data_IF_101188341632
#
_entry.id   IF_101188341632
#
_cell.length_a   1.000
_cell.length_b   1.000
_cell.length_c   1.000
_cell.angle_alpha   90.00
_cell.angle_beta   90.00
_cell.angle_gamma   90.00
#
_symmetry.space_group_name_H-M   'P 1'
#
loop_
_entity.id
_entity.type
_entity.pdbx_description
1 polymer ?
#
# COMPACT_ATOMS: atom_id res chain seq x y z
N UNK A 1 -4.52 -58.09 -78.13
CA UNK A 1 -2.75 -58.68 -78.02
C UNK A 1 -3.41 -59.57 -77.05
N UNK A 2 -2.62 -61.44 -78.06
CA UNK A 2 -2.72 -62.29 -77.28
C UNK A 2 -3.38 -62.80 -76.52
N UNK A 3 -4.34 -64.31 -76.43
CA UNK A 3 -3.36 -65.41 -77.18
C UNK A 3 -4.82 -66.82 -77.19
N UNK A 4 -5.06 -67.44 -78.65
CA UNK A 4 -4.46 -68.67 -78.76
C UNK A 4 -4.40 -69.81 -77.73
N UNK A 5 -5.20 -70.72 -78.34
CA UNK A 5 -4.25 -72.23 -78.01
C UNK A 5 -5.52 -73.60 -78.10
N UNK A 6 -5.21 -73.87 -79.32
CA UNK A 6 -5.70 -74.92 -79.89
C UNK A 6 -6.12 -76.40 -79.60
N UNK A 7 -7.03 -77.22 -80.13
CA UNK A 7 -7.22 -78.63 -78.88
C UNK A 7 -7.92 -79.23 -79.89
N UNK A 8 -7.16 -80.23 -80.92
CA UNK A 8 -7.38 -81.39 -81.74
C UNK A 8 -8.07 -82.60 -80.94
N UNK A 9 -8.66 -83.52 -81.63
CA UNK A 9 -9.09 -84.66 -81.76
C UNK A 9 -10.34 -85.08 -82.40
N UNK A 10 -10.18 -85.59 -83.66
CA UNK A 10 -9.99 -87.02 -84.13
C UNK A 10 -11.02 -87.90 -83.37
N UNK A 11 -12.08 -88.60 -84.07
CA UNK A 11 -12.23 -90.11 -84.22
C UNK A 11 -13.46 -90.82 -84.91
N UNK A 12 -13.56 -91.70 -86.03
CA UNK A 12 -14.34 -92.45 -86.43
C UNK A 12 -15.46 -92.12 -86.97
N UNK A 13 -15.79 -92.56 -88.33
CA UNK A 13 -15.61 -93.71 -88.94
C UNK A 13 -16.79 -94.88 -89.06
N UNK A 14 -18.05 -94.79 -89.07
CA UNK A 14 -18.29 -96.45 -89.56
C UNK A 14 -19.48 -96.48 -90.74
N UNK A 15 -19.44 -97.15 -91.59
CA UNK A 15 -20.13 -97.50 -92.33
C UNK A 15 -21.64 -98.04 -91.80
N UNK A 16 -22.58 -98.29 -93.10
CA UNK A 16 -23.42 -99.43 -93.03
C UNK A 16 -24.40 -99.00 -94.26
N UNK A 17 -24.21 -99.48 -95.42
CA UNK A 17 -24.91 -100.26 -96.47
C UNK A 17 -25.09 -101.66 -96.16
N UNK A 18 -25.98 -102.20 -96.03
CA UNK A 18 -26.50 -103.42 -95.90
C UNK A 18 -27.58 -104.11 -97.28
N UNK A 19 -26.64 -104.40 -98.47
CA UNK A 19 -27.75 -105.64 -99.09
C UNK A 19 -27.57 -107.16 -98.38
N UNK A 20 -28.57 -107.52 -98.54
CA UNK A 20 -28.40 -108.76 -98.64
C UNK A 20 -29.50 -109.29 -99.08
N UNK A 21 -29.70 -109.60 -100.04
CA UNK A 21 -30.44 -111.28 -100.88
C UNK A 21 -30.40 -112.50 -99.93
N UNK A 22 -31.58 -112.91 -99.44
CA UNK A 22 -30.71 -114.74 -99.51
C UNK A 22 -33.04 -115.50 -99.57
N UNK A 23 -32.80 -116.51 -99.94
CA UNK A 23 -33.71 -117.87 -99.79
C UNK A 23 -35.07 -117.80 -99.53
N UNK A 24 -35.50 -118.23 -101.09
CA UNK A 24 -36.74 -119.10 -101.26
C UNK A 24 -37.00 -120.68 -99.96
N UNK A 25 -37.87 -120.78 -99.76
CA UNK A 25 -38.30 -122.00 -99.55
C UNK A 25 -39.39 -122.52 -100.69
N UNK A 26 -39.47 -123.41 -101.83
CA UNK A 26 -40.14 -123.98 -102.24
C UNK A 26 -41.47 -125.08 -101.51
N UNK A 27 -42.29 -125.63 -101.74
CA UNK A 27 -42.56 -126.92 -101.30
C UNK A 27 -44.38 -126.85 -101.84
N UNK A 28 -44.49 -127.97 -102.78
CA UNK A 28 -45.52 -129.22 -103.07
C UNK A 28 -46.79 -128.37 -103.91
N UNK A 29 -47.10 -128.68 -104.99
CA UNK A 29 -47.48 -129.52 -105.55
C UNK A 29 -48.77 -130.24 -105.00
N UNK A 30 -50.06 -131.31 -105.40
CA UNK A 30 -50.38 -132.24 -105.25
C UNK A 30 -51.41 -132.27 -106.36
N UNK A 31 -50.58 -133.77 -106.96
CA UNK A 31 -51.17 -134.48 -108.40
C UNK A 31 -52.36 -135.14 -108.14
N UNK A 32 -53.12 -135.55 -109.11
CA UNK A 32 -54.67 -135.88 -109.51
C UNK A 32 -55.11 -137.57 -108.94
N UNK A 33 -56.23 -137.24 -108.67
CA UNK A 33 -56.52 -138.75 -108.72
C UNK A 33 -56.94 -139.02 -110.20
N UNK A 34 -56.56 -140.04 -111.23
CA UNK A 34 -57.30 -141.40 -111.79
C UNK A 34 -58.33 -142.07 -111.01
N UNK A 35 -59.13 -141.94 -112.09
CA UNK A 35 -60.25 -143.57 -111.83
C UNK A 35 -60.56 -143.84 -113.23
N UNK A 36 -60.10 -145.45 -113.12
CA UNK A 36 -60.18 -146.47 -114.20
C UNK A 36 -61.49 -146.74 -114.01
N UNK A 37 -62.55 -146.50 -115.18
CA UNK A 37 -63.18 -147.98 -115.24
C UNK A 37 -62.95 -148.97 -116.53
N UNK A 38 -62.92 -150.24 -116.30
CA UNK A 38 -63.00 -151.20 -117.69
C UNK A 38 -63.67 -151.63 -118.42
N UNK A 39 -63.05 -151.73 -119.10
CA UNK A 39 -63.58 -152.90 -120.49
C UNK A 39 -64.60 -153.26 -120.71
N UNK A 40 -65.44 -153.30 -122.17
CA UNK A 40 -65.48 -154.93 -122.74
C UNK A 40 -65.89 -154.48 -124.17
N UNK A 41 -65.73 -155.16 -125.30
CA UNK A 41 -65.52 -154.78 -126.52
C UNK A 41 -66.88 -155.14 -127.73
N UNK A 42 -66.84 -153.75 -128.11
CA UNK A 42 -67.75 -154.07 -129.90
C UNK A 42 -67.04 -153.46 -130.45
N UNK A 43 -66.68 -153.91 -131.46
CA UNK A 43 -67.66 -154.19 -132.64
C UNK A 43 -67.40 -152.68 -133.81
N UNK A 44 -66.44 -152.63 -134.85
CA UNK A 44 -66.98 -152.23 -135.69
C UNK A 44 -68.52 -151.71 -136.41
N UNK A 45 -68.75 -150.31 -135.97
CA UNK A 45 -70.17 -150.03 -136.72
C UNK A 45 -68.90 -148.79 -136.83
N UNK A 46 -68.92 -148.27 -138.40
CA UNK A 46 -68.93 -147.26 -138.81
C UNK A 46 -70.45 -146.44 -139.53
N UNK A 47 -71.21 -146.22 -138.12
CA UNK A 47 -72.11 -145.68 -138.66
C UNK A 47 -71.72 -144.04 -138.88
N UNK A 48 -71.12 -144.06 -140.25
CA UNK A 48 -71.00 -142.31 -140.67
C UNK A 48 -72.65 -142.04 -140.71
N UNK A 49 -72.97 -141.48 -139.77
CA UNK A 49 -74.47 -140.89 -139.35
C UNK A 49 -74.33 -139.38 -140.78
N UNK A 50 -74.71 -140.08 -141.77
CA UNK A 50 -74.84 -139.13 -142.84
C UNK A 50 -75.95 -138.07 -142.25
N UNK A 51 -75.64 -136.99 -142.55
CA UNK A 51 -77.32 -135.62 -142.23
C UNK A 51 -78.13 -136.25 -142.54
N UNK A 52 -79.03 -136.65 -142.87
CA UNK A 52 -79.99 -136.59 -143.20
C UNK A 52 -80.86 -134.93 -143.59
N UNK A 53 -81.60 -134.66 -144.22
CA UNK A 53 -81.97 -133.43 -144.81
C UNK A 53 -82.74 -132.84 -143.21
N UNK A 54 -83.52 -133.72 -143.04
CA UNK A 54 -84.43 -132.76 -141.50
C UNK A 54 -83.34 -132.90 -140.72
N UNK A 55 -81.92 -133.94 -140.16
CA UNK A 55 -81.41 -133.60 -139.50
C UNK A 55 -80.08 -132.14 -140.08
N UNK A 56 -80.45 -132.01 -141.00
CA UNK A 56 -79.43 -130.73 -141.60
C UNK A 56 -79.58 -129.39 -141.00
N UNK A 57 -81.04 -129.53 -140.89
CA UNK A 57 -82.08 -128.13 -140.41
C UNK A 57 -81.93 -127.63 -139.07
N UNK A 58 -81.48 -128.63 -138.05
CA UNK A 58 -80.84 -128.61 -136.74
C UNK A 58 -79.98 -128.75 -136.21
N UNK A 59 -78.98 -127.52 -135.61
CA UNK A 59 -77.85 -127.89 -135.37
C UNK A 59 -77.43 -129.37 -134.46
N UNK A 60 -76.00 -129.41 -134.30
CA UNK A 60 -75.58 -130.86 -133.60
C UNK A 60 -75.66 -130.77 -132.50
N UNK A 61 -75.38 -131.33 -130.96
CA UNK A 61 -75.61 -130.72 -129.52
C UNK A 61 -74.62 -129.86 -129.58
N UNK A 62 -73.24 -130.26 -130.50
CA UNK A 62 -72.15 -129.42 -130.27
C UNK A 62 -72.11 -127.86 -130.34
N UNK A 63 -72.76 -127.72 -131.81
CA UNK A 63 -73.17 -126.43 -131.97
C UNK A 63 -74.53 -126.03 -131.59
N UNK A 64 -75.21 -126.80 -130.77
CA UNK A 64 -76.04 -125.49 -130.17
C UNK A 64 -75.56 -125.68 -128.61
N UNK A 65 -74.79 -126.48 -127.88
CA UNK A 65 -74.00 -125.78 -126.74
C UNK A 65 -72.98 -124.44 -127.00
N UNK A 66 -72.08 -124.73 -128.50
CA UNK A 66 -71.58 -123.25 -128.67
C UNK A 66 -72.53 -121.83 -128.83
N UNK A 67 -73.61 -122.26 -129.28
CA UNK A 67 -74.62 -121.19 -129.90
C UNK A 67 -75.01 -120.47 -128.84
N UNK A 68 -75.11 -121.54 -127.50
CA UNK A 68 -75.94 -121.25 -126.29
C UNK A 68 -74.95 -120.66 -125.30
N UNK A 69 -73.44 -121.01 -125.49
CA UNK A 69 -72.36 -120.16 -124.62
C UNK A 69 -72.36 -119.13 -125.69
N UNK A 70 -72.47 -119.13 -126.77
CA UNK A 70 -71.94 -117.52 -127.52
C UNK A 70 -73.07 -116.22 -126.99
N UNK A 71 -74.41 -116.94 -127.11
CA UNK A 71 -75.47 -115.98 -126.16
C UNK A 71 -75.45 -115.53 -124.70
N UNK A 72 -75.21 -116.18 -124.07
CA UNK A 72 -74.71 -116.66 -122.63
C UNK A 72 -73.17 -115.30 -122.12
N UNK A 73 -72.22 -115.28 -122.93
CA UNK A 73 -71.27 -114.33 -123.37
C UNK A 73 -71.53 -113.10 -123.66
N UNK A 74 -72.47 -112.98 -124.55
CA UNK A 74 -73.05 -111.93 -125.21
C UNK A 74 -74.00 -111.05 -124.45
N UNK A 75 -74.46 -111.73 -123.95
CA UNK A 75 -75.14 -111.22 -122.94
C UNK A 75 -74.71 -110.92 -121.48
N UNK A 76 -73.80 -110.85 -121.41
CA UNK A 76 -73.03 -110.94 -120.18
C UNK A 76 -72.00 -109.72 -120.61
N UNK A 77 -71.57 -109.24 -121.90
CA UNK A 77 -71.04 -108.43 -122.15
C UNK A 77 -71.63 -107.34 -122.54
N UNK A 78 -73.22 -107.52 -122.94
CA UNK A 78 -74.23 -106.32 -123.27
C UNK A 78 -74.65 -105.54 -121.65
N UNK A 79 -74.54 -106.51 -120.70
CA UNK A 79 -74.72 -106.22 -119.42
C UNK A 79 -73.18 -105.47 -118.76
N UNK A 80 -72.69 -105.78 -118.92
CA UNK A 80 -70.89 -104.88 -118.54
C UNK A 80 -70.62 -103.78 -119.21
N UNK A 81 -71.12 -103.61 -120.54
CA UNK A 81 -71.36 -102.18 -121.39
C UNK A 81 -71.93 -101.27 -120.51
N UNK A 82 -73.64 -102.14 -120.50
CA UNK A 82 -74.38 -101.26 -119.53
C UNK A 82 -73.89 -100.74 -118.61
N UNK A 83 -73.42 -101.69 -117.36
CA UNK A 83 -72.97 -100.97 -116.28
C UNK A 83 -71.32 -100.29 -115.98
N UNK A 84 -70.71 -99.91 -117.34
CA UNK A 84 -69.54 -98.69 -117.75
C UNK A 84 -69.98 -98.00 -118.25
N UNK A 85 -71.67 -98.03 -118.94
CA UNK A 85 -71.90 -96.81 -119.50
C UNK A 85 -71.48 -96.77 -120.70
N UNK A 86 -71.27 -97.59 -121.24
CA UNK A 86 -70.80 -97.84 -122.74
C UNK A 86 -71.52 -98.43 -123.39
N UNK A 87 -71.67 -97.95 -125.02
CA UNK A 87 -73.12 -98.45 -126.42
C UNK A 87 -72.21 -99.89 -126.29
N UNK A 88 -73.45 -100.76 -126.43
CA UNK A 88 -73.00 -102.06 -126.93
C UNK A 88 -73.39 -102.32 -128.64
N UNK A 89 -72.48 -103.06 -129.67
CA UNK A 89 -73.05 -103.48 -130.77
C UNK A 89 -73.63 -104.55 -130.83
N UNK A 90 -73.75 -105.55 -129.87
CA UNK A 90 -74.49 -106.32 -129.63
C UNK A 90 -76.12 -106.77 -128.98
N UNK A 91 -76.29 -105.63 -128.52
CA UNK A 91 -77.63 -104.76 -127.81
C UNK A 91 -78.78 -105.28 -128.88
N UNK A 92 -78.35 -104.22 -130.31
CA UNK A 92 -79.80 -104.29 -131.38
C UNK A 92 -80.07 -106.03 -131.81
N UNK A 93 -78.92 -106.87 -131.99
CA UNK A 93 -78.83 -107.94 -132.05
C UNK A 93 -79.63 -109.47 -131.20
N UNK A 94 -79.22 -108.87 -130.16
CA UNK A 94 -80.10 -109.79 -128.67
C UNK A 94 -81.54 -109.45 -128.82
N UNK A 95 -82.09 -108.13 -129.09
CA UNK A 95 -83.30 -107.72 -129.53
C UNK A 95 -83.86 -108.30 -131.05
N UNK A 96 -83.01 -108.58 -131.76
CA UNK A 96 -83.73 -109.09 -133.51
C UNK A 96 -83.69 -110.32 -132.98
N UNK A 97 -82.83 -110.84 -132.58
CA UNK A 97 -82.57 -112.68 -132.44
C UNK A 97 -84.05 -112.87 -131.24
N UNK A 98 -83.63 -112.34 -129.78
CA UNK A 98 -85.41 -112.60 -129.00
C UNK A 98 -86.40 -112.39 -129.99
N UNK A 99 -86.67 -112.19 -131.17
CA UNK A 99 -87.81 -111.62 -132.06
C UNK A 99 -88.08 -112.71 -132.94
N UNK A 100 -86.85 -113.64 -133.64
CA UNK A 100 -86.85 -114.34 -134.30
C UNK A 100 -86.71 -116.07 -134.05
N UNK A 101 -86.56 -116.36 -132.80
CA UNK A 101 -86.17 -117.50 -132.14
C UNK A 101 -87.77 -118.35 -131.48
N UNK A 102 -88.57 -118.20 -132.15
CA UNK A 102 -89.56 -119.52 -131.71
C UNK A 102 -89.43 -121.14 -132.07
N UNK A 103 -87.94 -121.02 -132.44
CA UNK A 103 -87.28 -122.21 -132.71
C UNK A 103 -85.96 -122.31 -132.40
N UNK A 104 -85.20 -121.43 -131.23
CA UNK A 104 -84.65 -121.54 -130.53
C UNK A 104 -83.12 -121.97 -131.42
N UNK A 105 -82.33 -121.79 -132.52
CA UNK A 105 -81.08 -121.80 -132.98
C UNK A 105 -80.86 -120.72 -133.87
N UNK A 106 -79.36 -120.56 -133.86
CA UNK A 106 -78.90 -119.52 -134.75
C UNK A 106 -78.43 -120.13 -136.14
N UNK A 107 -78.63 -118.81 -137.35
CA UNK A 107 -78.22 -119.40 -138.84
C UNK A 107 -76.38 -119.35 -138.53
N UNK A 108 -75.80 -119.73 -139.54
CA UNK A 108 -74.47 -119.82 -139.94
C UNK A 108 -74.19 -117.89 -139.77
N UNK A 109 -74.40 -117.19 -140.45
CA UNK A 109 -74.41 -116.24 -140.60
C UNK A 109 -75.14 -115.49 -139.42
N UNK A 110 -75.91 -115.69 -138.02
CA UNK A 110 -75.89 -115.17 -137.10
C UNK A 110 -74.78 -115.45 -136.22
N UNK A 111 -74.34 -116.51 -136.03
CA UNK A 111 -73.20 -116.44 -135.44
C UNK A 111 -72.23 -116.03 -136.20
N UNK A 112 -71.84 -115.78 -137.18
CA UNK A 112 -70.81 -115.19 -137.70
C UNK A 112 -70.80 -113.58 -137.44
N UNK A 113 -72.16 -113.07 -137.20
CA UNK A 113 -71.98 -111.32 -137.22
C UNK A 113 -72.41 -111.26 -135.52
N UNK A 114 -72.77 -112.40 -134.96
CA UNK A 114 -72.35 -111.98 -132.93
C UNK A 114 -71.25 -112.22 -133.20
N UNK A 115 -70.42 -113.29 -133.20
CA UNK A 115 -69.53 -113.46 -132.78
C UNK A 115 -68.87 -112.37 -133.40
N UNK A 116 -68.68 -111.62 -134.86
CA UNK A 116 -67.90 -110.61 -134.93
C UNK A 116 -68.52 -108.96 -134.34
N UNK A 117 -69.48 -108.70 -133.35
CA UNK A 117 -70.06 -107.81 -132.97
C UNK A 117 -69.48 -108.16 -131.53
N UNK A 118 -69.38 -109.37 -130.73
CA UNK A 118 -68.84 -109.68 -129.91
C UNK A 118 -67.17 -109.05 -129.58
N UNK A 119 -66.40 -109.74 -130.57
CA UNK A 119 -64.84 -109.11 -131.00
C UNK A 119 -65.03 -107.78 -131.02
N UNK A 120 -66.04 -106.44 -131.74
CA UNK A 120 -65.66 -105.76 -132.07
C UNK A 120 -66.38 -105.34 -130.28
N UNK A 121 -67.25 -105.19 -129.70
CA UNK A 121 -67.36 -104.61 -128.23
C UNK A 121 -66.36 -105.61 -127.15
N UNK A 122 -65.61 -106.21 -127.49
CA UNK A 122 -64.45 -107.01 -126.74
C UNK A 122 -62.75 -105.99 -126.98
N UNK A 123 -62.54 -105.49 -128.06
CA UNK A 123 -61.88 -104.39 -128.44
C UNK A 123 -62.40 -103.14 -127.79
N UNK A 124 -63.22 -102.73 -127.73
CA UNK A 124 -64.41 -100.98 -127.63
C UNK A 124 -63.28 -101.47 -125.95
N UNK A 125 -64.19 -102.53 -125.03
CA UNK A 125 -63.66 -102.62 -123.67
C UNK A 125 -62.37 -102.64 -123.84
N UNK A 126 -61.55 -103.18 -124.03
CA UNK A 126 -60.09 -103.20 -124.07
C UNK A 126 -59.27 -101.71 -123.86
N UNK A 127 -60.04 -101.22 -125.13
CA UNK A 127 -59.86 -99.83 -125.41
C UNK A 127 -60.10 -98.82 -124.05
N UNK A 128 -61.35 -98.85 -123.83
CA UNK A 128 -61.80 -98.01 -122.61
C UNK A 128 -60.79 -98.70 -121.14
N UNK A 129 -60.48 -99.77 -121.05
CA UNK A 129 -59.77 -100.05 -119.91
C UNK A 129 -58.35 -99.77 -119.83
N UNK A 130 -57.72 -99.48 -121.59
CA UNK A 130 -56.88 -99.01 -121.37
C UNK A 130 -56.58 -97.75 -121.04
N UNK A 131 -57.99 -96.70 -121.24
CA UNK A 131 -57.67 -95.74 -121.33
C UNK A 131 -58.17 -95.07 -120.22
N UNK A 132 -58.58 -96.01 -119.31
CA UNK A 132 -58.94 -95.69 -117.98
C UNK A 132 -57.86 -96.30 -116.75
N UNK A 133 -56.97 -97.45 -117.61
CA UNK A 133 -55.64 -96.93 -117.03
C UNK A 133 -54.60 -96.03 -117.42
N UNK A 134 -54.79 -95.47 -118.62
CA UNK A 134 -54.13 -94.78 -118.84
C UNK A 134 -54.16 -93.32 -117.91
N UNK A 135 -55.10 -93.03 -117.48
CA UNK A 135 -55.86 -91.67 -117.11
C UNK A 135 -55.50 -91.93 -115.41
N UNK A 136 -55.57 -93.18 -114.80
CA UNK A 136 -55.89 -93.59 -113.16
C UNK A 136 -54.14 -93.84 -112.48
N UNK A 137 -53.39 -94.11 -113.24
CA UNK A 137 -52.14 -94.08 -113.10
C UNK A 137 -51.42 -92.64 -112.99
N UNK A 138 -51.47 -92.04 -114.04
CA UNK A 138 -51.21 -90.22 -113.44
C UNK A 138 -52.03 -89.84 -112.58
N UNK A 139 -52.79 -90.10 -111.88
CA UNK A 139 -53.72 -89.53 -111.13
C UNK A 139 -53.56 -89.93 -109.72
N UNK A 140 -53.18 -91.39 -110.00
CA UNK A 140 -52.30 -91.84 -108.54
C UNK A 140 -51.15 -91.03 -108.33
N UNK A 141 -50.39 -90.98 -109.22
CA UNK A 141 -48.55 -90.38 -108.97
C UNK A 141 -48.77 -89.09 -108.91
N UNK A 142 -49.66 -88.48 -109.53
CA UNK A 142 -50.27 -86.83 -108.61
C UNK A 142 -50.61 -86.76 -107.78
N UNK A 143 -51.43 -87.59 -107.32
CA UNK A 143 -52.16 -87.68 -105.86
C UNK A 143 -51.32 -87.78 -104.33
N UNK A 144 -49.92 -88.96 -105.04
CA UNK A 144 -49.10 -89.01 -104.07
C UNK A 144 -47.81 -88.03 -103.87
N UNK A 145 -47.83 -87.53 -104.80
CA UNK A 145 -46.68 -86.50 -105.04
C UNK A 145 -47.65 -85.35 -104.33
N UNK A 146 -48.43 -84.89 -104.67
CA UNK A 146 -49.25 -84.00 -104.15
C UNK A 146 -49.50 -84.52 -102.07
N UNK A 147 -49.65 -85.67 -102.02
CA UNK A 147 -49.40 -85.79 -100.40
C UNK A 147 -48.34 -85.97 -99.91
N UNK A 148 -47.11 -86.32 -100.50
CA UNK A 148 -45.83 -85.98 -100.20
C UNK A 148 -45.57 -84.37 -99.78
N UNK A 149 -45.96 -83.54 -100.60
CA UNK A 149 -45.84 -81.93 -100.79
C UNK A 149 -46.60 -81.83 -99.62
N UNK A 150 -48.11 -81.88 -99.44
CA UNK A 150 -48.70 -81.52 -98.28
C UNK A 150 -48.12 -82.19 -97.05
N UNK A 151 -47.41 -83.34 -96.95
CA UNK A 151 -46.69 -83.84 -95.69
C UNK A 151 -45.69 -83.12 -95.39
N UNK A 152 -44.75 -82.59 -96.38
CA UNK A 152 -43.54 -81.99 -96.37
C UNK A 152 -43.50 -80.31 -95.56
N UNK A 153 -45.33 -79.89 -96.41
CA UNK A 153 -45.39 -78.30 -95.81
C UNK A 153 -46.07 -78.44 -94.38
N UNK A 154 -46.64 -79.88 -93.80
CA UNK A 154 -47.21 -79.38 -92.60
C UNK A 154 -45.72 -79.92 -91.44
N UNK A 155 -44.75 -80.46 -91.92
CA UNK A 155 -43.47 -80.48 -91.26
C UNK A 155 -42.74 -79.43 -90.74
N UNK A 156 -43.28 -78.32 -91.99
CA UNK A 156 -42.42 -77.50 -91.96
C UNK A 156 -42.77 -76.57 -91.23
N UNK A 157 -44.42 -76.21 -91.36
CA UNK A 157 -45.14 -75.70 -90.24
C UNK A 157 -45.07 -76.07 -88.89
N UNK A 158 -44.70 -77.34 -88.20
CA UNK A 158 -44.93 -78.00 -87.25
C UNK A 158 -43.38 -77.34 -86.79
N UNK A 159 -42.36 -77.10 -87.60
CA UNK A 159 -41.12 -77.05 -86.96
C UNK A 159 -40.51 -75.33 -86.95
N UNK A 160 -41.33 -74.90 -87.74
CA UNK A 160 -41.51 -73.07 -87.46
C UNK A 160 -42.43 -72.45 -86.83
N UNK A 161 -43.83 -73.30 -86.58
CA UNK A 161 -44.36 -72.98 -85.09
C UNK A 161 -43.35 -73.30 -83.62
N UNK A 162 -42.67 -74.57 -84.05
CA UNK A 162 -41.66 -74.75 -82.24
C UNK A 162 -40.78 -73.87 -82.49
N UNK A 163 -39.74 -73.33 -83.41
CA UNK A 163 -38.92 -72.24 -83.16
C UNK A 163 -39.72 -71.00 -83.37
N UNK A 164 -40.87 -70.85 -83.77
CA UNK A 164 -41.52 -69.77 -82.98
C UNK A 164 -41.91 -69.59 -81.80
N UNK A 165 -42.64 -70.77 -80.91
CA UNK A 165 -43.03 -70.71 -79.68
C UNK A 165 -41.15 -70.58 -79.03
N UNK A 166 -40.59 -71.10 -79.27
CA UNK A 166 -39.10 -71.18 -78.68
C UNK A 166 -38.50 -70.27 -78.32
N UNK A 167 -38.20 -68.84 -79.61
CA UNK A 167 -38.00 -67.21 -79.60
C UNK A 167 -38.78 -66.72 -78.87
N UNK A 168 -39.97 -67.25 -78.93
CA UNK A 168 -40.80 -66.21 -78.06
C UNK A 168 -40.68 -66.57 -76.23
N UNK A 169 -40.61 -67.73 -76.11
CA UNK A 169 -40.23 -68.18 -74.82
C UNK A 169 -38.51 -67.09 -74.22
N UNK A 170 -37.81 -67.66 -75.23
CA UNK A 170 -36.22 -66.75 -74.68
C UNK A 170 -36.95 -65.50 -74.89
N UNK A 171 -37.61 -64.74 -75.52
CA UNK A 171 -37.55 -63.42 -75.20
C UNK A 171 -38.52 -63.13 -74.18
N UNK A 172 -39.21 -63.80 -73.80
CA UNK A 172 -40.12 -63.50 -72.54
C UNK A 172 -39.11 -63.52 -71.51
N UNK A 173 -38.26 -64.42 -71.11
CA UNK A 173 -37.70 -64.53 -70.21
C UNK A 173 -36.38 -63.72 -69.93
N UNK A 174 -36.09 -63.14 -70.94
CA UNK A 174 -35.53 -62.36 -71.57
C UNK A 174 -35.83 -60.83 -70.71
N UNK A 175 -36.70 -60.57 -71.07
CA UNK A 175 -37.79 -59.28 -70.85
C UNK A 175 -38.00 -59.64 -69.36
N UNK A 176 -38.18 -60.68 -68.54
CA UNK A 176 -38.16 -60.54 -67.25
C UNK A 176 -37.10 -61.02 -66.89
N UNK A 177 -35.85 -61.08 -67.19
CA UNK A 177 -34.59 -60.59 -66.04
C UNK A 177 -34.11 -59.11 -66.77
N UNK A 178 -34.35 -58.84 -67.82
CA UNK A 178 -33.90 -57.51 -68.09
C UNK A 178 -34.74 -56.71 -67.21
N UNK A 179 -36.49 -56.79 -66.89
CA UNK A 179 -37.15 -55.76 -65.98
C UNK A 179 -36.79 -56.10 -64.39
N UNK A 180 -36.14 -57.51 -64.15
CA UNK A 180 -35.62 -57.75 -62.84
C UNK A 180 -34.18 -56.89 -62.32
N UNK A 181 -33.54 -57.18 -63.32
CA UNK A 181 -31.68 -56.13 -63.11
C UNK A 181 -32.25 -54.16 -63.08
N UNK A 182 -33.00 -54.12 -64.31
CA UNK A 182 -33.58 -52.26 -64.41
C UNK A 182 -34.38 -51.97 -62.78
N UNK A 183 -35.17 -53.14 -62.15
CA UNK A 183 -35.57 -53.03 -60.70
C UNK A 183 -34.83 -52.92 -59.57
N UNK A 184 -33.77 -53.86 -60.13
CA UNK A 184 -32.74 -53.95 -58.95
C UNK A 184 -31.47 -52.76 -59.06
N UNK A 185 -31.66 -52.41 -60.14
CA UNK A 185 -30.87 -50.95 -60.57
C UNK A 185 -31.28 -49.37 -60.30
N UNK A 186 -32.92 -49.88 -60.29
CA UNK A 186 -33.19 -48.57 -60.19
C UNK A 186 -33.56 -47.95 -58.05
N UNK A 187 -33.68 -49.48 -57.64
CA UNK A 187 -33.95 -49.39 -56.18
C UNK A 187 -32.11 -49.00 -55.53
N UNK A 188 -31.18 -49.35 -56.43
CA UNK A 188 -29.74 -49.38 -55.96
C UNK A 188 -29.30 -47.84 -56.15
N UNK A 189 -30.14 -46.96 -57.07
CA UNK A 189 -29.92 -45.99 -56.99
C UNK A 189 -31.14 -44.95 -56.21
N UNK A 190 -31.81 -45.22 -56.52
CA UNK A 190 -32.33 -44.44 -55.02
C UNK A 190 -32.11 -44.99 -53.40
N UNK A 191 -30.97 -45.89 -53.38
CA UNK A 191 -30.59 -46.17 -52.12
C UNK A 191 -29.12 -45.31 -51.80
N UNK A 192 -28.63 -45.26 -53.31
CA UNK A 192 -27.29 -43.97 -53.41
C UNK A 192 -27.67 -42.32 -52.92
N UNK A 193 -29.20 -42.30 -54.07
CA UNK A 193 -29.29 -40.99 -53.52
C UNK A 193 -29.81 -40.48 -52.79
N UNK A 194 -30.57 -41.57 -51.16
CA UNK A 194 -30.76 -41.05 -50.10
C UNK A 194 -29.31 -41.05 -49.26
N UNK A 195 -28.78 -42.03 -49.34
CA UNK A 195 -27.22 -41.93 -48.74
C UNK A 195 -26.93 -40.62 -48.94
N UNK A 196 -26.69 -40.05 -50.03
CA UNK A 196 -25.98 -38.99 -50.78
C UNK A 196 -26.64 -37.86 -49.89
N UNK A 197 -28.16 -37.66 -50.14
CA UNK A 197 -28.99 -36.98 -49.87
C UNK A 197 -28.82 -36.27 -48.26
N UNK A 198 -28.53 -37.53 -47.17
CA UNK A 198 -28.56 -37.38 -45.80
C UNK A 198 -27.05 -37.10 -45.23
N UNK A 199 -26.18 -37.65 -46.14
CA UNK A 199 -24.81 -36.89 -46.06
C UNK A 199 -24.73 -35.64 -46.37
N UNK A 200 -25.15 -34.80 -47.66
CA UNK A 200 -25.15 -33.83 -47.73
C UNK A 200 -26.43 -32.61 -47.13
N UNK A 201 -27.00 -33.32 -46.19
CA UNK A 201 -27.95 -32.74 -44.69
C UNK A 201 -27.25 -32.45 -43.55
N UNK A 202 -26.30 -34.22 -43.47
CA UNK A 202 -25.16 -33.54 -42.45
C UNK A 202 -24.26 -32.90 -43.02
N UNK A 203 -23.45 -32.11 -44.05
CA UNK A 203 -22.62 -31.77 -43.96
C UNK A 203 -23.04 -30.29 -43.97
N UNK A 204 -24.62 -30.11 -44.34
CA UNK A 204 -24.43 -28.86 -43.97
C UNK A 204 -24.62 -28.22 -42.55
N UNK A 205 -25.07 -29.35 -41.55
CA UNK A 205 -25.46 -29.25 -40.15
C UNK A 205 -24.13 -29.07 -39.41
N UNK A 206 -23.19 -29.66 -39.64
CA UNK A 206 -21.55 -29.82 -39.54
C UNK A 206 -21.14 -28.15 -40.01
N UNK A 207 -21.12 -27.89 -41.17
CA UNK A 207 -20.75 -26.58 -41.86
C UNK A 207 -21.36 -25.46 -40.83
N UNK A 208 -22.80 -25.12 -40.54
CA UNK A 208 -23.72 -24.45 -40.22
C UNK A 208 -22.76 -24.11 -38.13
N UNK A 209 -23.06 -25.73 -37.43
CA UNK A 209 -21.98 -25.38 -36.53
C UNK A 209 -20.19 -25.37 -36.30
N UNK A 210 -19.77 -25.27 -37.33
CA UNK A 210 -18.26 -24.86 -37.56
C UNK A 210 -18.44 -23.16 -37.88
N UNK A 211 -19.72 -22.64 -38.66
CA UNK A 211 -19.65 -21.50 -39.12
C UNK A 211 -19.74 -20.38 -37.41
N UNK A 212 -20.60 -21.10 -36.80
CA UNK A 212 -21.30 -20.70 -35.26
C UNK A 212 -19.89 -20.63 -34.13
N UNK A 213 -19.28 -21.70 -34.12
CA UNK A 213 -18.68 -22.36 -33.61
C UNK A 213 -17.10 -21.08 -33.80
N UNK A 214 -16.65 -20.83 -35.18
CA UNK A 214 -15.87 -19.49 -35.44
C UNK A 214 -16.31 -18.38 -35.18
N UNK A 215 -17.63 -18.08 -35.25
CA UNK A 215 -18.04 -16.76 -35.28
C UNK A 215 -17.65 -16.56 -33.57
N UNK A 216 -17.78 -17.37 -32.61
CA UNK A 216 -17.61 -17.27 -31.04
C UNK A 216 -16.34 -17.43 -30.68
N UNK A 217 -15.33 -17.77 -31.78
CA UNK A 217 -14.09 -17.57 -31.00
C UNK A 217 -13.28 -16.33 -31.94
N UNK A 218 -13.79 -15.81 -33.27
CA UNK A 218 -13.72 -14.56 -33.48
C UNK A 218 -14.21 -13.96 -32.59
N UNK A 219 -15.12 -13.53 -31.91
CA UNK A 219 -15.65 -12.64 -30.74
C UNK A 219 -14.91 -12.49 -29.30
N UNK A 220 -14.11 -14.51 -29.46
CA UNK A 220 -13.66 -14.15 -27.83
C UNK A 220 -12.05 -13.24 -28.09
N UNK A 221 -11.50 -13.46 -29.52
CA UNK A 221 -10.61 -13.22 -29.84
C UNK A 221 -10.15 -11.62 -29.99
N UNK A 222 -11.60 -11.06 -29.99
CA UNK A 222 -11.91 -9.77 -30.00
C UNK A 222 -12.03 -9.15 -29.15
N UNK A 223 -12.21 -9.88 -28.11
CA UNK A 223 -12.61 -9.42 -26.40
C UNK A 223 -11.19 -9.63 -25.65
N UNK A 224 -10.56 -10.33 -26.18
CA UNK A 224 -9.21 -10.76 -25.76
C UNK A 224 -8.57 -9.46 -26.35
N UNK A 225 -8.49 -9.34 -27.52
CA UNK A 225 -7.54 -8.11 -28.11
C UNK A 225 -8.00 -6.53 -27.25
N UNK A 226 -9.02 -6.58 -27.14
CA UNK A 226 -9.83 -5.16 -26.61
C UNK A 226 -8.98 -4.80 -24.80
N UNK A 227 -8.72 -6.41 -24.53
CA UNK A 227 -8.52 -6.86 -23.39
C UNK A 227 -6.89 -6.09 -23.00
N UNK A 228 -6.18 -7.14 -24.16
CA UNK A 228 -4.90 -6.64 -24.35
C UNK A 228 -4.48 -5.19 -24.66
N UNK A 229 -5.38 -4.38 -25.44
CA UNK A 229 -5.12 -3.00 -25.57
C UNK A 229 -5.20 -2.36 -24.34
N UNK A 230 -6.74 -2.65 -23.32
CA UNK A 230 -6.65 -1.96 -22.34
C UNK A 230 -5.33 -1.96 -21.23
N UNK A 231 -5.05 -3.08 -21.27
CA UNK A 231 -3.76 -3.33 -20.54
C UNK A 231 -2.54 -2.75 -20.71
N UNK A 232 -2.06 -2.60 -22.13
CA UNK A 232 -1.21 -1.70 -22.41
C UNK A 232 -1.42 -0.31 -22.35
N UNK A 233 -2.40 0.18 -22.25
CA UNK A 233 -3.24 1.43 -21.71
C UNK A 233 -2.30 1.79 -20.40
N UNK A 234 -2.73 0.36 -19.79
CA UNK A 234 -2.67 0.90 -18.18
C UNK A 234 -1.25 0.59 -17.76
N UNK A 235 -0.16 -0.12 -18.50
CA UNK A 235 1.03 -0.38 -18.64
C UNK A 235 1.80 1.17 -18.76
N UNK A 236 1.31 1.79 -19.82
CA UNK A 236 2.01 2.86 -20.28
C UNK A 236 1.28 3.94 -18.82
N UNK A 237 0.19 4.13 -18.95
CA UNK A 237 -0.29 5.03 -17.60
C UNK A 237 0.91 4.88 -16.21
N UNK A 238 0.52 3.76 -16.22
CA UNK A 238 1.82 2.81 -15.08
C UNK A 238 3.32 3.42 -14.99
N UNK A 239 3.38 2.98 -16.15
CA UNK A 239 5.11 3.85 -16.65
C UNK A 239 5.30 5.28 -16.41
N UNK A 240 4.43 6.22 -16.69
CA UNK A 240 4.02 7.33 -16.93
C UNK A 240 3.97 8.10 -15.39
N UNK A 241 3.45 7.45 -14.71
CA UNK A 241 3.30 7.75 -13.29
C UNK A 241 4.42 7.27 -12.65
N UNK A 242 5.27 6.37 -12.70
CA UNK A 242 6.25 5.96 -12.41
C UNK A 242 7.77 7.08 -12.76
N UNK A 243 7.67 7.70 -13.80
CA UNK A 243 8.61 8.69 -14.20
C UNK A 243 8.35 9.95 -13.63
N UNK A 244 6.95 10.30 -13.11
CA UNK A 244 6.76 11.64 -12.35
C UNK A 244 7.38 11.27 -11.35
N UNK A 245 7.10 9.86 -10.64
CA UNK A 245 7.55 9.96 -9.23
C UNK A 245 9.05 10.17 -8.83
N UNK A 246 9.26 9.45 -10.17
CA UNK A 246 11.27 9.65 -10.00
C UNK A 246 11.47 10.83 -9.78
N UNK A 247 10.75 11.81 -10.77
CA UNK A 247 11.54 13.30 -10.84
C UNK A 247 10.92 13.79 -9.78
N UNK A 248 9.46 13.68 -8.67
CA UNK A 248 9.50 14.22 -7.61
C UNK A 248 10.11 13.90 -6.26
N UNK A 249 10.97 12.01 -6.42
CA UNK A 249 11.58 12.12 -5.33
C UNK A 249 13.07 12.55 -5.86
N UNK A 250 13.58 12.54 -7.33
CA UNK A 250 14.55 13.54 -7.30
C UNK A 250 14.72 15.11 -7.21
N UNK A 251 13.53 15.66 -6.90
CA UNK A 251 12.91 17.00 -6.24
C UNK A 251 13.56 17.17 -4.62
N UNK A 252 12.73 15.59 -4.18
CA UNK A 252 12.69 15.63 -2.53
C UNK A 252 14.05 15.57 -2.41
N UNK A 253 15.32 14.61 -3.18
CA UNK A 253 16.57 14.85 -2.43
C UNK A 253 17.35 16.09 -2.45
N UNK A 254 16.72 16.70 -3.68
CA UNK A 254 17.37 18.32 -3.94
C UNK A 254 17.24 18.93 -2.97
N UNK A 255 15.74 19.16 -2.34
CA UNK A 255 14.99 19.69 -1.19
C UNK A 255 15.43 19.25 0.07
N UNK A 256 16.14 18.19 0.34
CA UNK A 256 16.69 17.75 1.38
C UNK A 256 17.84 18.20 1.71
N UNK A 257 18.71 17.83 0.65
CA UNK A 257 19.87 18.62 0.49
C UNK A 257 19.97 20.30 0.70
N UNK A 258 18.93 20.57 0.49
CA UNK A 258 19.23 22.20 0.71
C UNK A 258 19.02 22.40 2.51
N UNK A 259 17.76 21.37 2.59
CA UNK A 259 17.29 21.60 4.32
C UNK A 259 18.55 21.25 4.91
N UNK A 260 19.51 20.02 4.83
CA UNK A 260 20.53 19.88 5.49
C UNK A 260 21.65 20.88 5.22
N UNK A 261 21.89 21.52 4.35
CA UNK A 261 23.02 22.31 4.03
C UNK A 261 22.19 24.03 4.96
N UNK A 262 20.69 24.54 5.10
CA UNK A 262 20.22 25.55 6.04
C UNK A 262 20.43 25.25 7.32
N UNK A 263 20.46 24.01 7.83
CA UNK A 263 20.38 23.38 9.15
C UNK A 263 22.02 23.45 9.53
N UNK A 264 22.64 23.45 8.34
CA UNK A 264 24.04 23.31 8.51
C UNK A 264 24.52 25.26 9.23
N UNK A 265 24.31 25.78 8.16
CA UNK A 265 24.21 27.40 8.58
C UNK A 265 23.59 28.10 9.47
N UNK A 266 21.95 27.38 10.08
CA UNK A 266 21.75 27.55 11.18
C UNK A 266 22.37 27.20 12.24
N UNK A 267 23.38 26.24 12.91
CA UNK A 267 24.03 25.68 13.60
C UNK A 267 25.47 26.73 13.84
N UNK A 268 25.79 26.80 12.32
CA UNK A 268 27.02 28.11 12.38
C UNK A 268 26.63 28.93 12.65
N UNK A 269 25.73 29.67 12.58
CA UNK A 269 25.16 30.73 12.84
C UNK A 269 24.88 31.12 14.47
N UNK A 270 24.29 30.01 15.67
CA UNK A 270 24.02 29.63 16.46
C UNK A 270 25.31 29.65 17.32
N UNK A 271 26.19 29.15 16.91
CA UNK A 271 27.64 29.44 17.74
C UNK A 271 28.23 30.39 17.22
N UNK A 272 27.97 31.83 16.41
CA UNK A 272 28.68 32.44 16.36
C UNK A 272 28.23 33.49 17.12
N UNK A 273 26.89 33.48 17.40
CA UNK A 273 25.65 34.03 18.27
C UNK A 273 26.05 33.78 19.95
N UNK A 274 26.18 32.49 20.00
CA UNK A 274 26.67 31.80 21.63
C UNK A 274 27.86 33.18 22.01
N UNK A 275 29.29 32.99 20.98
CA UNK A 275 30.33 33.31 21.01
C UNK A 275 30.10 35.31 21.44
N UNK A 276 29.14 35.57 20.46
CA UNK A 276 28.73 37.04 20.72
C UNK A 276 28.35 37.40 22.34
N UNK A 277 27.11 36.50 22.68
CA UNK A 277 26.97 36.62 23.72
C UNK A 277 27.55 36.25 24.87
N UNK A 278 28.48 35.51 24.80
CA UNK A 278 29.51 35.03 25.57
C UNK A 278 30.50 36.35 26.16
N UNK A 279 30.69 36.96 24.74
CA UNK A 279 31.78 38.14 25.08
C UNK A 279 30.50 39.28 25.35
N UNK A 280 29.59 39.25 24.93
CA UNK A 280 28.19 40.39 25.93
C UNK A 280 28.60 40.48 27.54
N UNK A 281 28.33 38.93 28.15
CA UNK A 281 28.31 38.80 29.06
C UNK A 281 29.54 39.05 29.99
N UNK A 282 30.65 38.83 29.09
CA UNK A 282 31.95 39.12 29.98
C UNK A 282 32.52 40.53 29.96
N UNK A 283 31.56 41.66 28.88
CA UNK A 283 31.62 42.82 28.90
C UNK A 283 30.30 43.63 30.09
N UNK A 284 29.72 42.87 29.89
CA UNK A 284 28.93 43.39 31.23
C UNK A 284 29.66 42.96 32.67
N UNK A 285 29.85 41.66 32.83
CA UNK A 285 30.69 41.52 34.21
C UNK A 285 31.53 42.49 34.19
N UNK A 286 32.38 43.11 33.46
CA UNK A 286 33.51 43.92 33.49
C UNK A 286 33.33 45.48 33.73
N UNK A 287 31.85 45.46 32.86
CA UNK A 287 31.06 46.85 33.45
C UNK A 287 30.65 46.60 34.85
N UNK A 288 30.04 45.65 35.25
CA UNK A 288 29.24 45.61 37.04
C UNK A 288 30.50 45.89 37.79
N UNK A 289 32.17 45.29 37.41
CA UNK A 289 33.43 45.52 38.18
C UNK A 289 33.99 46.72 38.34
N UNK A 290 33.69 47.45 37.12
CA UNK A 290 34.24 48.77 36.85
C UNK A 290 33.24 49.81 37.78
N UNK A 291 31.56 49.48 37.76
CA UNK A 291 30.71 50.50 38.50
C UNK A 291 30.83 50.27 39.59
N UNK A 292 30.83 49.04 40.64
CA UNK A 292 31.54 48.88 41.86
C UNK A 292 33.02 49.16 42.49
N UNK A 293 33.60 49.71 41.18
CA UNK A 293 35.06 50.78 41.63
C UNK A 293 34.54 51.96 41.93
N UNK A 294 33.58 52.42 41.24
CA UNK A 294 33.48 53.64 40.75
C UNK A 294 32.72 54.03 42.20
N UNK A 295 31.72 53.22 42.63
CA UNK A 295 31.12 53.75 44.12
C UNK A 295 32.14 53.41 45.03
N UNK A 296 32.81 52.97 44.99
CA UNK A 296 33.50 52.45 46.40
C UNK A 296 34.78 53.64 46.62
N UNK A 297 35.07 54.13 44.96
CA UNK A 297 36.26 55.64 44.99
C UNK A 297 34.83 56.85 45.43
N UNK A 298 33.66 56.40 44.91
CA UNK A 298 32.99 58.09 45.38
C UNK A 298 32.78 57.63 47.05
N UNK A 299 32.29 56.48 47.60
CA UNK A 299 32.28 56.80 48.64
C UNK A 299 33.63 56.74 49.91
N UNK A 300 34.69 56.58 48.78
CA UNK A 300 36.12 57.13 49.80
C UNK A 300 36.07 58.74 49.72
N UNK A 301 35.77 59.42 48.15
CA UNK A 301 35.82 60.71 48.08
C UNK A 301 34.77 61.28 48.76
N UNK A 302 33.63 60.79 49.35
CA UNK A 302 32.43 61.30 50.41
C UNK A 302 33.30 61.33 51.58
N UNK A 303 33.56 60.45 51.70
CA UNK A 303 33.82 60.12 53.51
C UNK A 303 35.59 60.78 53.67
N UNK A 304 35.95 61.21 52.63
CA UNK A 304 37.06 62.35 52.73
C UNK A 304 36.99 63.59 52.76
N UNK A 305 35.70 63.89 51.94
CA UNK A 305 35.18 65.49 52.09
C UNK A 305 34.53 65.67 53.54
N UNK A 306 33.91 64.67 53.91
CA UNK A 306 33.67 64.52 55.83
C UNK A 306 34.64 64.97 56.60
N UNK A 307 35.40 63.87 56.44
CA UNK A 307 36.89 63.79 57.00
C UNK A 307 37.88 65.91 57.10
N UNK A 308 37.42 66.37 55.46
CA UNK A 308 37.71 67.96 55.71
C UNK A 308 36.90 68.72 56.28
N UNK A 309 35.63 68.51 55.90
CA UNK A 309 34.52 69.34 56.81
C UNK A 309 34.90 69.14 58.25
N UNK A 310 35.09 68.18 58.97
CA UNK A 310 35.30 68.14 60.35
C UNK A 310 36.63 68.73 60.52
N UNK A 311 37.12 68.36 59.98
CA UNK A 311 38.77 69.11 60.24
C UNK A 311 38.39 70.92 60.18
N UNK A 312 37.74 71.14 58.95
CA UNK A 312 37.28 72.47 59.24
C UNK A 312 36.62 73.42 60.18
N UNK A 313 35.73 72.25 60.50
CA UNK A 313 34.96 72.64 61.90
C UNK A 313 35.74 73.16 62.90
N UNK A 314 36.29 71.92 63.14
CA UNK A 314 37.42 71.74 64.73
C UNK A 314 38.59 73.06 64.47
N UNK A 315 39.34 73.21 63.06
CA UNK A 315 39.95 74.47 62.70
C UNK A 315 39.02 75.80 63.20
N UNK A 316 37.85 76.01 62.62
CA UNK A 316 37.11 76.88 63.54
C UNK A 316 36.88 77.31 64.44
N UNK A 317 36.80 75.97 65.16
CA UNK A 317 36.29 76.16 66.71
C UNK A 317 37.44 76.50 67.15
N UNK A 318 38.77 76.23 66.44
CA UNK A 318 40.21 76.32 67.50
C UNK A 318 40.29 77.98 67.52
N UNK A 319 40.58 78.77 66.48
CA UNK A 319 40.38 80.01 66.00
C UNK A 319 39.40 80.76 66.96
N UNK A 320 38.22 80.15 66.88
CA UNK A 320 37.43 80.92 67.83
C UNK A 320 37.97 81.22 69.26
N UNK A 321 37.89 79.82 69.72
CA UNK A 321 38.95 79.74 70.77
C UNK A 321 39.93 80.48 71.30
N UNK A 322 40.75 80.89 70.20
CA UNK A 322 42.37 81.36 70.28
C UNK A 322 42.01 82.78 69.98
N UNK A 323 40.63 83.18 69.63
CA UNK A 323 40.00 84.23 69.20
C UNK A 323 39.38 85.11 71.15
N UNK A 324 38.78 83.92 71.32
CA UNK A 324 38.43 84.28 73.10
C UNK A 324 39.32 84.40 74.00
N UNK A 325 40.75 83.16 73.86
CA UNK A 325 41.92 84.02 74.67
C UNK A 325 42.86 84.88 74.38
N UNK A 326 42.79 85.38 73.23
CA UNK A 326 43.20 86.40 72.96
C UNK A 326 42.56 88.06 73.33
N UNK A 327 40.99 88.14 73.12
CA UNK A 327 40.67 88.75 73.44
C UNK A 327 40.56 89.09 75.58
N UNK A 328 40.13 87.64 76.23
CA UNK A 328 41.13 87.46 77.39
C UNK A 328 41.75 88.10 78.30
N UNK A 329 43.34 87.59 77.65
CA UNK A 329 44.19 87.98 77.49
C UNK A 329 44.33 89.69 77.11
N UNK A 330 44.20 90.37 76.40
CA UNK A 330 44.28 92.03 76.22
C UNK A 330 42.86 92.46 77.06
N UNK A 331 41.83 92.04 77.69
CA UNK A 331 40.94 92.32 79.09
C UNK A 331 42.44 92.51 80.18
N UNK A 332 42.74 91.28 80.44
CA UNK A 332 43.63 91.13 81.33
C UNK A 332 45.00 92.19 81.69
N UNK A 333 45.79 92.49 80.46
CA UNK A 333 46.54 93.60 79.67
C UNK A 333 46.33 95.02 80.29
N UNK A 334 44.67 95.47 79.71
CA UNK A 334 43.95 96.38 79.87
C UNK A 334 43.71 96.97 82.12
N UNK A 335 43.05 96.00 82.62
CA UNK A 335 42.95 95.64 83.66
C UNK A 335 44.31 95.79 84.72
N UNK A 336 45.42 95.39 84.41
CA UNK A 336 47.05 95.45 84.91
C UNK A 336 47.33 96.76 85.06
N UNK A 337 47.19 97.91 83.84
CA UNK A 337 47.94 98.65 83.11
C UNK A 337 47.06 99.81 83.90
N UNK A 338 45.65 99.72 84.51
CA UNK A 338 44.55 100.08 85.43
C UNK A 338 45.13 100.11 86.65
N UNK A 339 45.32 99.38 87.23
CA UNK A 339 46.21 98.98 88.27
C UNK A 339 47.27 99.25 88.64
N UNK A 340 48.38 99.18 87.70
CA UNK A 340 49.53 100.04 87.49
C UNK A 340 49.59 101.38 87.82
N UNK A 341 48.83 101.81 87.29
CA UNK A 341 48.62 103.35 87.02
C UNK A 341 47.93 103.69 88.59
N UNK A 342 46.87 103.06 89.14
CA UNK A 342 46.34 103.32 90.31
C UNK A 342 47.50 103.18 91.67
N UNK A 343 48.47 101.80 91.43
CA UNK A 343 49.64 101.94 92.11
C UNK A 343 50.88 102.77 92.08
N UNK A 344 51.07 103.71 91.01
CA UNK A 344 51.67 104.48 90.59
C UNK A 344 51.00 105.85 91.58
N UNK A 345 49.77 106.13 91.56
CA UNK A 345 48.85 107.56 92.03
C UNK A 345 49.00 107.32 93.39
N UNK A 346 49.21 105.99 94.43
CA UNK A 346 49.33 105.62 95.68
C UNK A 346 50.76 106.04 96.01
N UNK A 347 51.95 105.29 95.04
CA UNK A 347 52.96 105.63 95.61
C UNK A 347 53.47 107.58 95.41
N UNK A 348 52.93 108.62 94.47
CA UNK A 348 53.02 109.60 94.66
C UNK A 348 52.61 110.46 95.60
N UNK A 349 51.46 109.79 95.87
CA UNK A 349 50.43 110.31 97.30
C UNK A 349 51.32 109.81 98.90
N UNK A 350 51.76 108.37 98.76
CA UNK A 350 52.58 108.32 99.95
C UNK A 350 54.24 109.11 100.03
N UNK A 351 54.51 109.63 98.68
CA UNK A 351 55.75 110.46 98.49
C UNK A 351 55.15 111.75 99.30
N UNK A 352 54.04 112.61 98.66
CA UNK A 352 53.47 113.79 99.40
C UNK A 352 53.14 113.90 101.08
N UNK A 353 52.63 112.94 101.30
CA UNK A 353 52.56 112.71 103.07
C UNK A 353 54.17 112.44 103.26
N UNK A 354 54.78 111.53 103.27
CA UNK A 354 56.25 111.57 103.79
C UNK A 354 57.04 113.26 103.82
N UNK A 355 57.06 113.78 102.76
CA UNK A 355 56.93 115.35 102.83
C UNK A 355 56.65 116.34 103.96
N UNK A 356 55.13 115.87 104.02
CA UNK A 356 54.54 116.79 105.03
C UNK A 356 54.83 116.04 106.46
N UNK A 357 55.12 115.25 106.68
CA UNK A 357 55.41 114.01 108.16
C UNK A 357 56.99 115.01 108.47
N UNK A 358 57.92 114.64 107.42
CA UNK A 358 59.43 115.55 107.40
C UNK A 358 59.46 116.72 108.16
N UNK A 359 58.61 117.56 107.29
CA UNK A 359 58.37 119.54 107.48
C UNK A 359 57.56 119.27 109.33
N UNK A 360 56.58 118.47 109.36
CA UNK A 360 55.92 118.18 110.58
C UNK A 360 57.33 118.06 111.95
N UNK A 361 58.31 117.15 111.74
CA UNK A 361 58.99 116.41 112.43
C UNK A 361 60.28 117.62 112.94
N UNK A 362 60.42 118.10 111.68
CA UNK A 362 61.53 119.60 111.54
C UNK A 362 60.99 120.43 112.57
N UNK A 363 59.97 121.03 112.49
CA UNK A 363 58.75 122.10 113.53
C UNK A 363 58.92 121.72 114.75
N UNK A 364 58.80 120.31 115.11
CA UNK A 364 58.20 119.56 116.30
C UNK A 364 59.84 119.99 117.01
N UNK A 365 60.70 119.69 115.81
CA UNK A 365 62.26 119.58 116.22
C UNK A 365 63.06 121.14 116.99
N UNK A 366 62.43 122.39 116.15
CA UNK A 366 62.74 123.57 116.63
C UNK A 366 61.87 123.89 117.62
N UNK A 367 60.28 123.80 117.61
CA UNK A 367 59.65 123.85 118.85
C UNK A 367 60.40 123.18 120.43
N UNK A 368 60.72 122.05 120.29
CA UNK A 368 61.43 121.56 121.38
C UNK A 368 62.74 121.95 121.97
N UNK A 369 63.87 122.81 120.82
CA UNK A 369 64.63 123.35 121.05
C UNK A 369 64.47 124.76 121.44
N UNK A 370 63.31 125.49 121.75
CA UNK A 370 63.04 126.63 121.69
C UNK A 370 62.55 126.64 123.68
N UNK A 371 61.67 125.44 123.80
CA UNK A 371 61.24 124.94 125.08
C UNK A 371 62.68 124.29 125.96
N UNK A 372 63.39 124.02 125.18
CA UNK A 372 64.64 123.70 126.18
C UNK A 372 65.47 125.00 126.53
N UNK A 373 65.54 125.54 125.50
CA UNK A 373 66.13 127.19 125.77
C UNK A 373 65.86 127.98 127.03
N UNK A 374 63.91 128.21 126.56
CA UNK A 374 63.38 128.53 127.87
C UNK A 374 63.32 128.22 129.30
N UNK A 375 63.68 126.37 129.16
CA UNK A 375 63.80 125.84 130.34
C UNK A 375 65.15 126.28 130.71
N UNK A 376 66.43 125.78 130.25
CA UNK A 376 67.61 126.49 130.53
C UNK A 376 67.33 127.91 131.32
N UNK A 377 66.57 128.83 130.66
CA UNK A 377 66.87 130.30 130.92
C UNK A 377 66.51 130.12 132.61
N UNK A 378 65.32 129.74 132.62
CA UNK A 378 64.90 129.52 133.97
C UNK A 378 65.24 128.78 134.86
N UNK A 379 66.12 127.83 134.52
CA UNK A 379 66.86 127.52 135.50
C UNK A 379 68.40 128.08 135.72
N UNK A 380 68.70 128.66 135.44
CA UNK A 380 69.62 129.79 135.08
C UNK A 380 69.41 130.84 136.07
N UNK A 381 67.92 131.40 135.95
CA UNK A 381 67.68 131.89 136.91
C UNK A 381 67.64 131.50 138.26
N UNK A 382 66.96 130.35 138.57
CA UNK A 382 66.82 129.71 140.03
C UNK A 382 68.36 129.80 140.28
N UNK A 383 69.14 129.07 139.67
CA UNK A 383 70.58 128.78 140.16
C UNK A 383 71.17 130.07 140.87
N UNK A 384 70.78 131.06 140.03
CA UNK A 384 71.65 132.31 140.47
C UNK A 384 70.73 132.51 141.57
N UNK A 385 69.53 133.00 141.42
CA UNK A 385 68.59 132.86 142.92
C UNK A 385 69.03 131.78 144.53
N UNK A 386 69.59 130.55 144.17
CA UNK A 386 70.07 129.88 145.21
C UNK A 386 71.07 129.91 145.24
N UNK A 387 72.17 130.63 144.37
CA UNK A 387 73.64 130.62 145.12
C UNK A 387 73.85 131.80 145.71
N UNK A 388 72.23 133.00 145.44
CA UNK A 388 72.52 134.48 145.86
C UNK A 388 72.31 134.26 147.76
N UNK A 389 70.90 133.05 148.47
CA UNK A 389 70.86 132.47 149.62
C UNK A 389 71.92 131.63 149.46
N UNK A 390 72.72 130.56 148.94
CA UNK A 390 73.47 129.50 149.62
C UNK A 390 74.88 130.80 149.53
N UNK A 391 75.42 131.47 149.09
CA UNK A 391 76.55 132.34 149.56
C UNK A 391 76.27 133.73 149.51
N UNK A 392 75.90 134.21 150.28
CA UNK A 392 76.10 135.84 150.83
C UNK A 392 77.35 136.27 150.42
N UNK A 393 78.49 135.55 150.42
CA UNK A 393 79.75 136.41 150.14
C UNK A 393 80.01 136.48 148.23
N UNK A 394 78.99 135.92 147.87
CA UNK A 394 78.74 135.99 146.10
C UNK A 394 77.52 137.39 146.14
N UNK A 395 77.44 137.94 147.37
CA UNK A 395 76.64 138.97 147.69
C UNK A 395 77.66 140.07 147.45
N UNK A 396 77.37 141.22 146.12
CA UNK A 396 77.69 142.59 146.44
C UNK A 396 76.54 143.02 147.12
N UNK A 397 76.51 143.26 148.76
CA UNK A 397 77.00 143.71 149.56
C UNK A 397 77.55 142.95 150.94
N UNK A 398 78.40 142.65 151.03
CA UNK A 398 79.03 142.64 152.56
C UNK A 398 80.34 143.41 153.09
N UNK A 399 80.33 144.70 152.66
CA UNK A 399 80.90 145.25 153.88
C UNK A 399 79.52 146.31 154.49
N UNK A 400 78.72 146.22 154.96
CA UNK A 400 79.17 146.06 157.03
C UNK A 400 80.07 147.62 157.16
N UNK A 401 78.99 148.55 157.44
CA UNK A 401 79.18 149.70 158.32
C UNK A 401 80.59 150.64 158.41
N UNK A 402 81.03 151.68 159.14
CA UNK A 402 80.01 152.79 159.47
C UNK A 402 79.47 153.69 158.78
N UNK A 403 77.71 153.83 158.93
CA UNK A 403 77.71 155.58 158.66
C UNK A 403 78.04 155.99 159.75
N UNK A 404 79.58 156.20 160.46
CA UNK A 404 79.56 157.44 161.39
C UNK A 404 78.80 159.00 160.89
N UNK A 405 77.62 158.42 161.88
CA UNK A 405 77.48 159.95 161.77
C UNK A 405 77.83 161.49 162.36
N UNK A 406 79.12 160.74 162.71
CA UNK A 406 80.17 161.80 163.07
C UNK A 406 80.20 162.18 164.83
N UNK A 407 79.20 160.91 165.41
CA UNK A 407 78.86 161.10 166.96
C UNK A 407 78.67 159.64 167.84
N UNK A 408 79.37 159.79 169.00
CA UNK A 408 79.42 158.30 169.64
C UNK A 408 77.77 158.21 170.35
N UNK A 409 76.89 159.26 170.39
CA UNK A 409 75.85 158.35 171.94
C UNK A 409 74.23 158.01 170.36
N UNK A 410 74.97 158.24 169.48
CA UNK A 410 73.70 157.51 168.51
C UNK A 410 74.11 156.23 168.18
N UNK A 411 75.43 155.52 168.30
CA UNK A 411 75.33 154.11 167.88
C UNK A 411 75.11 153.37 168.92
N UNK A 412 74.96 153.69 170.32
CA UNK A 412 74.43 153.01 171.70
C UNK A 412 73.46 152.23 171.28
N UNK A 413 72.35 153.15 170.96
CA UNK A 413 70.45 152.90 170.77
C UNK A 413 70.67 151.83 169.74
N UNK A 414 70.92 152.01 168.74
CA UNK A 414 71.34 150.61 167.48
C UNK A 414 72.38 149.26 168.78
N UNK A 415 72.41 149.00 169.32
CA UNK A 415 73.80 148.32 170.04
C UNK A 415 72.62 147.52 170.96
N UNK A 416 71.66 148.24 172.00
CA UNK A 416 70.69 147.77 173.12
C UNK A 416 69.57 147.00 172.29
N UNK A 417 68.89 146.91 171.11
CA UNK A 417 67.73 146.44 170.55
C UNK A 417 68.46 144.97 169.83
N UNK A 418 69.42 144.90 169.15
CA UNK A 418 70.72 143.75 168.69
C UNK A 418 70.38 142.64 169.64
N UNK A 419 71.29 142.95 170.84
CA UNK A 419 71.29 142.16 171.70
C UNK A 419 69.55 141.26 172.54
N UNK A 420 68.48 141.91 172.49
CA UNK A 420 67.36 141.66 172.89
C UNK A 420 67.21 140.41 172.06
N UNK A 421 67.51 140.60 170.48
CA UNK A 421 66.58 139.53 169.54
C UNK A 421 67.90 138.17 169.91
N UNK A 422 69.11 138.49 170.42
CA UNK A 422 69.93 137.04 170.62
C UNK A 422 69.97 136.49 171.91
N UNK A 423 69.02 137.59 172.95
CA UNK A 423 68.31 136.42 174.30
C UNK A 423 67.44 135.39 173.81
N UNK A 424 65.86 136.22 172.94
CA UNK A 424 65.20 134.97 172.70
C UNK A 424 65.62 133.96 171.73
N UNK A 425 66.48 133.66 171.08
CA UNK A 425 66.85 132.75 170.28
C UNK A 425 67.58 131.72 171.39
N UNK A 426 68.32 131.96 172.09
CA UNK A 426 69.39 131.23 172.78
C UNK A 426 68.03 130.64 174.07
N UNK A 427 67.53 131.35 174.11
CA UNK A 427 66.17 130.33 175.43
C UNK A 427 65.26 129.55 174.64
N UNK A 428 64.82 129.73 173.27
CA UNK A 428 64.36 128.78 172.24
C UNK A 428 65.43 127.30 171.84
N UNK A 429 66.54 127.33 171.81
CA UNK A 429 67.36 126.21 171.84
C UNK A 429 67.94 125.42 172.95
N UNK A 430 67.85 126.49 174.27
CA UNK A 430 68.02 125.41 175.69
C UNK A 430 66.99 125.10 175.67
N UNK A 431 65.74 125.25 175.15
CA UNK A 431 64.20 124.57 175.54
C UNK A 431 63.99 123.49 174.79
N UNK A 432 65.12 123.26 173.32
CA UNK A 432 65.09 122.28 172.64
C UNK A 432 66.41 121.29 173.15
N UNK A 433 67.10 121.79 173.72
CA UNK A 433 68.49 121.03 174.05
C UNK A 433 67.67 120.18 175.62
N UNK A 434 67.11 121.11 176.38
CA UNK A 434 66.38 120.44 177.62
C UNK A 434 65.39 119.14 177.05
N UNK A 435 64.30 119.24 176.21
CA UNK A 435 63.35 118.39 175.46
C UNK A 435 64.27 117.26 174.77
N UNK A 436 65.15 117.38 174.32
CA UNK A 436 66.21 116.59 173.34
C UNK A 436 66.97 115.44 174.78
N UNK A 437 67.10 116.10 176.05
CA UNK A 437 67.87 115.79 177.26
C UNK A 437 66.66 115.58 177.82
N UNK A 438 65.43 115.13 177.43
CA UNK A 438 64.24 114.51 178.63
C UNK A 438 64.09 113.44 177.06
N UNK A 439 64.17 113.34 175.95
CA UNK A 439 64.21 112.43 175.18
C UNK A 439 65.41 111.53 175.35
N UNK A 440 66.77 111.54 175.66
CA UNK A 440 67.04 111.55 177.02
C UNK A 440 66.46 110.40 177.93
N UNK A 441 65.26 109.91 178.52
CA UNK A 441 64.80 109.65 179.60
C UNK A 441 64.92 108.21 178.84
N UNK A 442 63.63 107.75 178.09
CA UNK A 442 62.80 107.37 177.83
C UNK A 442 63.43 106.00 176.89
N UNK A 443 64.61 105.78 175.83
CA UNK A 443 64.84 105.48 175.05
C UNK A 443 66.19 104.39 176.31
N UNK A 444 66.27 104.81 177.29
CA UNK A 444 66.92 104.51 178.18
C UNK A 444 66.10 103.25 178.90
N UNK A 445 65.35 103.44 178.94
CA UNK A 445 63.96 102.02 179.71
C UNK A 445 63.60 100.91 178.67
N UNK A 446 63.60 101.07 177.12
CA UNK A 446 62.91 99.68 176.61
C UNK A 446 63.93 99.24 175.51
N UNK A 447 64.80 98.71 176.39
CA UNK A 447 64.75 97.15 176.66
C UNK A 447 63.60 96.31 176.60
N UNK A 448 63.62 95.08 175.90
CA UNK A 448 63.04 94.27 176.78
C UNK A 448 61.96 93.92 177.06
N UNK A 449 61.47 93.61 175.79
CA UNK A 449 59.79 92.62 175.73
C UNK A 449 58.80 93.77 175.75
N UNK A 450 57.99 92.81 174.86
CA UNK A 450 56.57 92.51 174.80
C UNK A 450 56.81 91.05 175.27
N UNK A 451 56.46 90.56 176.53
CA UNK A 451 55.33 90.86 177.56
C UNK A 451 53.85 90.38 176.61
N UNK A 452 53.48 88.88 177.40
CA UNK A 452 52.07 88.74 177.03
C UNK A 452 51.69 87.75 176.90
N UNK A 453 52.53 86.65 177.03
CA UNK A 453 52.64 84.77 177.35
C UNK A 453 53.22 84.98 177.94
N UNK A 454 53.58 84.94 179.16
CA UNK A 454 52.35 83.87 180.63
C UNK A 454 52.65 82.12 180.94
N UNK A 455 53.25 82.22 181.94
CA UNK A 455 53.12 81.41 182.97
C UNK A 455 54.66 80.27 183.10
N UNK A 456 55.20 81.02 183.86
CA UNK A 456 55.54 79.43 185.40
C UNK A 456 56.32 78.71 185.16
N UNK A 457 57.14 78.16 185.87
CA UNK A 457 57.36 77.98 187.13
C UNK A 457 58.39 78.42 188.09
N UNK A 458 58.68 78.79 189.36
CA UNK A 458 59.56 78.64 190.59
C UNK A 458 60.93 78.31 190.02
N UNK A 459 61.76 79.10 190.54
CA UNK A 459 63.07 78.71 191.40
C UNK A 459 64.05 78.45 190.98
N UNK A 460 64.81 78.67 191.21
CA UNK A 460 66.56 78.50 191.80
C UNK A 460 67.75 78.09 190.51
N UNK A 461 68.41 78.79 191.04
CA UNK A 461 69.90 78.97 190.88
C UNK A 461 70.87 78.25 189.85
N UNK A 462 72.46 79.08 189.54
CA UNK A 462 73.32 78.55 189.07
C UNK A 462 73.92 78.93 187.76
N UNK A 463 74.85 78.56 187.16
CA UNK A 463 76.34 79.14 187.42
C UNK A 463 77.24 78.81 186.16
N UNK A 464 78.21 79.11 186.09
CA UNK A 464 79.70 79.06 184.87
C UNK A 464 79.12 78.72 183.54
N UNK A 465 80.42 79.03 182.57
CA UNK A 465 81.81 79.36 183.16
C UNK A 465 81.82 80.00 181.80
#
# INVERSE_FOLDING_TARGET
>A
MSSRSDGCRRCLSTCSSTSSFKFLPQNHVPSSPTHNTPCHPKADSHTVSCQTVESSLIPCDACHRVQLVLRKTGDALVELFQSEGLPSSLQPLLAAVEETLELGHMTAGDVTQWANEQLRDMRRLAKHLQDVRGTVHPLKDRLAIAEAERERFRSQLERARKEFKQDMEKHQATIVQLEFSLRKAQRSVKETEQRLQEAQQQLKTETLSLEESNSSLMEKVAVQQDTLQALECEKKALQEKVESLHLEEEACCKLQQRIQQLESQISETQVLLDKENAKYHSACRQQESMQAKQKSLLERVDALDEECEELQRELGEREERQIELHNGLQQMSEEKEQLQAQLAQQQDLHLDLQKEKQTLETNIGELKNSVAELKEYVQALKERERLLVAFPELSPLAQAQPQSTGNVLLDMEQQLQANCIRIKILEQENTTLHSSLERLRERAQHNTARVGWVEIFNVVKCENM
#
